data_IF_074288012820
#
_entry.id   IF_074288012820
#
_cell.length_a   1.000
_cell.length_b   1.000
_cell.length_c   1.000
_cell.angle_alpha   90.00
_cell.angle_beta   90.00
_cell.angle_gamma   90.00
#
_symmetry.space_group_name_H-M   'P 1'
#
loop_
_entity.id
_entity.type
_entity.pdbx_description
1 polymer ?
#
# COMPACT_ATOMS: atom_id res chain seq x y z
N UNK A 1 21.69 -34.26 -4.35
CA UNK A 1 22.45 -33.13 -4.06
C UNK A 1 21.88 -32.13 -5.09
N UNK A 2 21.26 -30.85 -4.17
CA UNK A 2 20.71 -30.39 -5.29
C UNK A 2 19.82 -29.20 -4.15
N UNK A 3 20.13 -29.19 -2.84
CA UNK A 3 19.67 -28.55 -1.49
C UNK A 3 20.50 -27.57 -1.19
N UNK A 4 21.76 -27.26 -2.18
CA UNK A 4 22.58 -26.03 -2.64
C UNK A 4 22.71 -24.75 -2.84
N UNK A 5 21.46 -24.54 -3.44
CA UNK A 5 21.28 -23.62 -4.08
C UNK A 5 20.27 -22.25 -3.03
N UNK A 6 19.62 -23.08 -2.12
CA UNK A 6 18.92 -22.14 -1.70
C UNK A 6 19.46 -21.43 -0.21
N UNK A 7 20.53 -21.95 0.26
CA UNK A 7 21.09 -21.87 1.15
C UNK A 7 22.36 -20.44 1.16
N UNK A 8 22.96 -19.86 -0.16
CA UNK A 8 23.59 -19.43 -0.65
C UNK A 8 22.87 -18.05 -1.04
N UNK A 9 21.69 -18.37 -0.90
CA UNK A 9 21.34 -16.50 -1.27
C UNK A 9 21.17 -15.68 -0.19
N UNK A 10 20.95 -16.15 0.85
CA UNK A 10 20.72 -15.55 2.66
C UNK A 10 21.80 -14.60 2.58
N UNK A 11 23.08 -15.28 2.06
CA UNK A 11 24.38 -14.06 2.30
C UNK A 11 24.89 -12.80 1.03
N UNK A 12 23.92 -12.60 0.71
CA UNK A 12 23.42 -11.71 -0.81
C UNK A 12 22.58 -10.43 0.20
N UNK A 13 22.82 -9.79 1.36
CA UNK A 13 22.27 -8.58 1.59
C UNK A 13 22.28 -7.34 0.82
N UNK A 14 22.20 -7.41 -0.72
CA UNK A 14 22.74 -6.48 -1.22
C UNK A 14 21.97 -6.43 -2.60
N UNK A 15 21.16 -7.48 -2.45
CA UNK A 15 20.38 -7.75 -4.41
C UNK A 15 19.07 -7.93 -3.80
N UNK A 16 18.72 -8.14 -2.91
CA UNK A 16 16.84 -8.39 -3.09
C UNK A 16 15.89 -6.84 -3.18
N UNK A 17 15.99 -6.75 -4.82
CA UNK A 17 15.25 -5.49 -4.81
C UNK A 17 13.59 -5.79 -5.02
N UNK A 18 13.11 -4.94 -5.73
CA UNK A 18 12.15 -4.91 -6.09
C UNK A 18 11.63 -6.17 -7.20
N UNK A 19 12.47 -5.29 -8.82
CA UNK A 19 12.51 -6.34 -9.67
C UNK A 19 12.55 -7.93 -8.95
N UNK A 20 13.61 -8.13 -8.46
CA UNK A 20 13.68 -9.59 -7.89
C UNK A 20 12.36 -10.68 -7.32
N UNK A 21 11.56 -9.26 -6.56
CA UNK A 21 10.18 -10.00 -6.16
C UNK A 21 9.52 -10.31 -6.94
N UNK A 22 9.54 -9.35 -7.87
CA UNK A 22 8.63 -9.39 -8.93
C UNK A 22 8.66 -10.80 -9.60
N UNK A 23 10.11 -10.96 -10.27
CA UNK A 23 10.16 -12.22 -10.82
C UNK A 23 10.11 -13.06 -9.86
N UNK A 24 10.16 -13.39 -8.58
CA UNK A 24 10.08 -14.62 -8.08
C UNK A 24 8.55 -14.73 -8.16
N UNK A 25 7.99 -13.63 -7.55
CA UNK A 25 6.21 -14.13 -7.82
C UNK A 25 5.83 -14.56 -9.18
N UNK A 26 6.71 -13.95 -10.27
CA UNK A 26 5.93 -14.42 -11.49
C UNK A 26 6.39 -16.09 -11.48
N UNK A 27 7.57 -16.34 -11.18
CA UNK A 27 7.55 -18.03 -11.20
C UNK A 27 7.11 -18.81 -10.27
N UNK A 28 6.31 -17.95 -9.15
CA UNK A 28 5.60 -18.88 -8.32
C UNK A 28 4.32 -18.88 -8.92
N UNK A 29 3.90 -18.20 -9.84
CA UNK A 29 2.46 -18.14 -10.94
C UNK A 29 2.28 -18.58 -12.14
N UNK A 30 4.19 -19.30 -12.23
CA UNK A 30 4.08 -20.22 -13.30
C UNK A 30 4.33 -21.78 -13.10
N UNK A 31 4.79 -21.96 -12.05
CA UNK A 31 4.92 -23.86 -11.54
C UNK A 31 3.74 -24.20 -11.40
N UNK A 32 3.43 -25.57 -12.17
CA UNK A 32 2.25 -26.83 -12.53
C UNK A 32 2.81 -26.98 -10.46
N UNK A 33 1.48 -27.64 -9.86
CA UNK A 33 1.40 -28.24 -8.58
C UNK A 33 2.22 -29.25 -8.45
N UNK A 34 3.27 -29.12 -7.76
CA UNK A 34 4.01 -30.40 -7.91
C UNK A 34 5.59 -30.44 -7.77
N UNK A 35 6.28 -30.51 -6.55
CA UNK A 35 7.71 -30.75 -6.93
C UNK A 35 8.87 -29.71 -7.47
N UNK A 36 9.14 -29.03 -6.56
CA UNK A 36 10.27 -27.51 -6.65
C UNK A 36 9.42 -26.45 -7.02
N UNK A 37 7.92 -26.42 -6.55
CA UNK A 37 7.36 -25.04 -6.21
C UNK A 37 7.86 -24.20 -5.62
N UNK A 38 8.02 -22.89 -5.55
CA UNK A 38 8.51 -21.80 -4.29
C UNK A 38 7.60 -21.81 -4.14
N UNK A 39 7.40 -22.64 -2.50
CA UNK A 39 6.26 -22.76 -1.55
C UNK A 39 6.19 -20.79 -1.45
N UNK A 40 4.57 -20.36 -1.47
CA UNK A 40 4.04 -19.48 -1.16
C UNK A 40 5.01 -18.49 0.32
N UNK A 41 5.23 -19.86 1.33
CA UNK A 41 5.99 -19.31 2.40
C UNK A 41 7.15 -19.14 2.80
N UNK A 42 8.04 -19.88 1.82
CA UNK A 42 9.20 -19.12 1.25
C UNK A 42 9.42 -17.71 0.61
N UNK A 43 8.54 -17.10 -0.25
CA UNK A 43 8.40 -16.16 -0.49
C UNK A 43 7.90 -15.35 0.74
N UNK A 44 7.21 -15.36 1.56
CA UNK A 44 6.85 -14.78 2.43
C UNK A 44 7.93 -14.50 3.05
N UNK A 45 8.85 -15.66 3.53
CA UNK A 45 10.14 -15.72 4.28
C UNK A 45 11.13 -15.27 4.37
N UNK A 46 11.16 -15.25 2.51
CA UNK A 46 12.84 -13.91 1.98
C UNK A 46 11.99 -12.40 2.35
N UNK A 47 10.47 -11.99 1.87
CA UNK A 47 10.19 -10.61 2.29
C UNK A 47 10.23 -10.70 3.83
N UNK A 48 10.17 -11.06 4.86
CA UNK A 48 10.18 -10.93 6.10
C UNK A 48 11.98 -10.53 6.09
N UNK A 49 13.02 -11.41 5.87
CA UNK A 49 14.37 -11.21 5.75
C UNK A 49 14.57 -9.87 4.76
N UNK A 50 14.02 -9.07 4.19
CA UNK A 50 14.87 -7.98 3.70
C UNK A 50 14.04 -6.71 4.19
N UNK A 51 15.48 -5.54 4.55
CA UNK A 51 15.21 -4.45 4.99
C UNK A 51 14.67 -3.62 4.28
N UNK A 52 14.85 -3.42 2.95
CA UNK A 52 15.19 -2.88 1.94
C UNK A 52 13.11 -2.75 1.47
N UNK A 53 12.57 -3.83 2.19
CA UNK A 53 10.77 -3.60 1.68
C UNK A 53 10.29 -3.28 2.65
N UNK A 54 10.86 -2.97 3.75
CA UNK A 54 10.32 -3.17 5.46
C UNK A 54 8.76 -1.81 5.05
N UNK A 55 8.34 -1.30 4.09
CA UNK A 55 7.52 -0.07 3.90
C UNK A 55 6.40 -1.14 3.46
N UNK A 56 6.88 -1.92 2.49
CA UNK A 56 5.60 -2.33 1.14
C UNK A 56 5.59 -3.48 1.30
N UNK A 57 6.51 -4.72 2.73
CA UNK A 57 6.14 -5.96 2.46
C UNK A 57 4.69 -6.28 2.85
N UNK A 58 4.16 -5.69 3.88
CA UNK A 58 2.66 -5.94 4.04
C UNK A 58 1.91 -6.19 2.52
N UNK A 59 1.78 -5.18 2.19
CA UNK A 59 1.10 -5.35 0.58
C UNK A 59 2.04 -6.18 -0.25
N UNK A 60 2.87 -6.28 -0.14
CA UNK A 60 3.11 -7.26 -1.05
C UNK A 60 3.04 -8.96 -0.61
N UNK A 61 3.20 -9.12 0.77
CA UNK A 61 2.09 -10.49 1.08
C UNK A 61 1.16 -10.42 0.69
N UNK A 62 0.23 -9.51 1.14
CA UNK A 62 -1.17 -9.33 1.05
C UNK A 62 -1.64 -9.81 -0.25
N UNK A 63 -0.76 -9.31 -1.38
CA UNK A 63 -0.99 -9.67 -2.89
C UNK A 63 -0.42 -10.90 -3.49
N UNK A 64 0.43 -11.70 -2.70
CA UNK A 64 0.73 -12.99 -2.70
C UNK A 64 -0.15 -14.02 -2.37
N UNK A 65 -1.40 -13.20 -1.34
CA UNK A 65 -2.07 -14.71 -1.16
C UNK A 65 -3.02 -14.29 -1.51
N UNK A 66 -3.47 -13.59 -2.68
CA UNK A 66 -4.15 -13.18 -3.61
C UNK A 66 -4.05 -13.92 -5.39
N UNK A 67 -3.30 -14.48 -4.95
CA UNK A 67 -2.26 -14.74 -6.34
C UNK A 67 -2.69 -16.47 -6.34
N UNK A 68 -3.34 -17.03 -7.23
CA UNK A 68 -3.49 -18.56 -7.50
C UNK A 68 -2.48 -19.02 -8.37
N UNK A 69 -1.88 -20.19 -7.56
CA UNK A 69 -0.58 -20.76 -8.30
C UNK A 69 -1.13 -21.04 -9.74
N UNK A 70 -0.03 -21.91 -10.74
CA UNK A 70 -0.53 -21.90 -11.74
C UNK A 70 -1.09 -21.38 -12.61
N UNK A 71 -1.59 -19.90 -12.66
CA UNK A 71 -2.06 -19.06 -13.83
C UNK A 71 -1.25 -18.45 -14.65
N UNK A 72 0.41 -18.95 -14.67
CA UNK A 72 1.25 -18.51 -15.22
C UNK A 72 1.64 -16.64 -15.50
N UNK A 73 1.10 -16.00 -14.65
CA UNK A 73 1.56 -14.54 -15.15
C UNK A 73 2.49 -14.24 -15.30
N UNK A 74 2.85 -13.61 -16.16
CA UNK A 74 4.19 -12.62 -16.29
C UNK A 74 4.56 -12.08 -15.25
N UNK A 75 5.72 -11.57 -15.65
CA UNK A 75 6.07 -10.29 -14.38
C UNK A 75 5.29 -8.93 -14.68
N UNK A 76 5.23 -8.40 -15.70
CA UNK A 76 4.33 -7.83 -16.11
C UNK A 76 2.89 -7.64 -15.21
N UNK A 77 2.22 -9.05 -16.03
CA UNK A 77 1.15 -9.16 -15.33
C UNK A 77 1.15 -8.94 -13.63
N UNK A 78 2.14 -9.41 -13.11
CA UNK A 78 2.56 -9.34 -11.42
C UNK A 78 2.01 -7.96 -11.33
N UNK A 79 2.96 -7.15 -12.07
CA UNK A 79 3.17 -5.73 -11.34
C UNK A 79 2.39 -4.93 -11.56
N UNK A 80 1.37 -5.22 -12.64
CA UNK A 80 0.11 -4.77 -12.95
C UNK A 80 -0.69 -4.44 -12.28
N UNK A 81 -0.88 -6.14 -11.88
CA UNK A 81 -1.87 -6.30 -10.69
C UNK A 81 -1.62 -5.75 -9.60
N UNK A 82 -0.80 -6.02 -8.97
CA UNK A 82 0.11 -5.03 -7.47
C UNK A 82 -0.28 -4.44 -7.24
N UNK A 83 0.02 -2.96 -8.27
CA UNK A 83 -0.54 -1.78 -8.66
C UNK A 83 -2.15 -1.85 -8.62
N UNK A 84 -2.41 -2.10 -9.35
CA UNK A 84 -4.06 -2.43 -9.09
C UNK A 84 -4.85 -2.86 -8.19
N UNK A 85 -4.13 -3.54 -7.08
CA UNK A 85 -3.93 -3.98 -6.14
C UNK A 85 -3.64 -2.89 -4.28
N UNK A 86 -3.03 -2.32 -5.12
CA UNK A 86 -2.38 -1.57 -3.75
C UNK A 86 -3.30 -0.05 -4.51
N UNK A 87 -3.88 -0.15 -5.27
CA UNK A 87 -4.73 1.27 -5.81
C UNK A 87 -6.20 0.78 -5.00
N UNK A 88 -6.83 -0.29 -5.23
CA UNK A 88 -8.01 -0.51 -4.93
C UNK A 88 -7.67 -0.92 -3.15
N UNK A 89 -7.08 -1.09 -2.63
CA UNK A 89 -6.96 -0.76 -0.58
C UNK A 89 -6.76 0.30 -0.65
N UNK A 90 -6.37 1.33 -0.94
CA UNK A 90 -5.78 2.78 -0.85
C UNK A 90 -7.43 3.23 -1.37
N UNK A 91 -8.07 2.63 -2.34
CA UNK A 91 -9.62 4.01 -2.17
C UNK A 91 -10.10 2.77 -1.17
N UNK A 92 -10.23 1.31 -0.64
CA UNK A 92 -11.38 0.66 -0.01
C UNK A 92 -10.70 1.75 1.99
N UNK A 93 -9.91 2.01 2.21
CA UNK A 93 -9.12 2.87 3.25
C UNK A 93 -9.65 3.94 3.19
N UNK A 94 -10.15 4.66 2.50
CA UNK A 94 -10.75 5.93 2.43
C UNK A 94 -12.18 5.95 2.33
N UNK A 95 -12.62 5.06 1.63
CA UNK A 95 -13.84 3.98 1.97
C UNK A 95 -14.21 4.16 3.34
N UNK A 96 -13.63 3.25 3.77
CA UNK A 96 -13.58 2.65 5.10
C UNK A 96 -13.55 4.18 6.51
N UNK A 97 -12.78 5.01 6.19
CA UNK A 97 -11.93 6.68 6.56
C UNK A 97 -13.47 7.25 6.19
N UNK A 98 -13.98 7.70 5.38
CA UNK A 98 -14.88 8.13 4.89
C UNK A 98 -16.38 7.60 5.93
N UNK A 99 -16.88 6.83 5.94
CA UNK A 99 -17.97 5.68 6.66
C UNK A 99 -17.59 6.06 8.03
N UNK A 100 -16.37 6.40 8.87
CA UNK A 100 -16.34 5.91 9.91
C UNK A 100 -16.21 8.14 10.50
N UNK A 101 -15.92 8.80 9.86
CA UNK A 101 -15.94 10.04 9.75
C UNK A 101 -17.52 10.98 9.45
N UNK A 102 -18.20 9.72 8.53
CA UNK A 102 -19.69 10.46 8.37
C UNK A 102 -19.31 11.12 7.25
N UNK A 103 -18.48 11.21 6.43
CA UNK A 103 -18.00 12.37 5.21
C UNK A 103 -18.95 11.42 3.80
N UNK A 104 -19.04 12.07 2.96
CA UNK A 104 -18.98 11.84 1.50
C UNK A 104 -17.55 11.10 0.85
N UNK A 105 -18.05 9.95 0.52
CA UNK A 105 -16.96 9.11 -0.10
C UNK A 105 -16.14 9.77 -1.25
N UNK A 106 -16.80 10.42 -2.19
CA UNK A 106 -16.77 10.77 -3.68
C UNK A 106 -15.49 12.14 -2.92
N UNK A 107 -16.39 12.98 -2.06
CA UNK A 107 -16.05 14.16 -1.97
C UNK A 107 -14.05 14.00 -0.81
N UNK A 108 -14.05 12.93 0.11
CA UNK A 108 -12.86 12.52 0.71
C UNK A 108 -11.66 11.57 -0.06
N UNK A 109 -12.30 10.77 -1.17
CA UNK A 109 -11.86 10.65 -2.48
C UNK A 109 -11.03 11.30 -3.00
N UNK A 110 -11.60 12.76 -3.55
CA UNK A 110 -11.28 13.73 -4.12
C UNK A 110 -10.24 14.56 -3.66
N UNK A 111 -10.46 14.75 -2.41
CA UNK A 111 -9.40 15.62 -1.51
C UNK A 111 -8.49 15.14 -1.48
N UNK A 112 -8.76 13.80 -1.33
CA UNK A 112 -6.83 12.94 -0.71
C UNK A 112 -6.39 12.86 -2.36
N UNK A 113 -6.99 12.54 -3.82
CA UNK A 113 -6.68 12.68 -5.08
C UNK A 113 -5.76 13.99 -4.94
N UNK A 114 -6.40 15.40 -4.74
CA UNK A 114 -5.99 16.48 -4.63
C UNK A 114 -4.67 16.89 -4.19
N UNK A 115 -4.42 16.27 -2.93
CA UNK A 115 -3.14 16.43 -1.94
C UNK A 115 -1.99 15.59 -2.70
N UNK A 116 -2.76 14.12 -3.19
CA UNK A 116 -1.72 13.40 -3.78
C UNK A 116 -0.78 14.00 -5.32
N UNK A 117 -1.73 14.37 -5.88
CA UNK A 117 -1.43 14.89 -7.26
C UNK A 117 -0.77 16.21 -7.14
N UNK A 118 -0.38 17.22 -6.31
CA UNK A 118 0.43 18.41 -6.20
C UNK A 118 0.71 18.37 -4.84
N UNK A 119 0.97 16.94 -3.98
CA UNK A 119 1.75 17.03 -2.72
C UNK A 119 1.63 18.24 -1.86
N UNK A 120 0.53 19.00 -1.73
CA UNK A 120 0.07 19.92 -1.01
C UNK A 120 -0.98 19.61 -0.32
N UNK A 121 -0.93 19.84 0.83
CA UNK A 121 -2.24 19.75 1.50
C UNK A 121 -3.39 21.60 1.95
N UNK A 122 -4.24 21.38 2.02
CA UNK A 122 -4.84 22.70 1.97
C UNK A 122 -6.46 22.52 3.04
N UNK A 123 -5.80 23.29 4.33
CA UNK A 123 -6.75 23.54 5.12
C UNK A 123 -8.28 23.96 4.58
N UNK A 124 -8.30 25.05 3.94
CA UNK A 124 -9.45 25.36 3.21
C UNK A 124 -10.20 24.10 2.72
N UNK A 125 -9.89 23.37 1.66
CA UNK A 125 -10.75 22.14 1.62
C UNK A 125 -10.85 20.90 2.38
N UNK A 126 -9.88 20.93 3.10
CA UNK A 126 -9.92 20.31 4.94
C UNK A 126 -11.72 20.59 5.06
N UNK A 127 -11.70 22.18 5.87
CA UNK A 127 -12.98 22.53 6.37
C UNK A 127 -14.27 22.59 5.17
N UNK A 128 -14.16 22.43 4.08
CA UNK A 128 -15.21 22.53 3.24
C UNK A 128 -15.53 21.04 2.95
N UNK A 129 -14.92 20.06 3.16
CA UNK A 129 -15.24 18.38 3.23
C UNK A 129 -16.33 18.43 4.40
N UNK A 130 -16.24 18.84 5.64
CA UNK A 130 -17.07 19.01 6.71
C UNK A 130 -18.50 19.63 6.42
N UNK A 131 -18.17 21.24 5.28
CA UNK A 131 -19.31 21.82 5.70
C UNK A 131 -21.00 21.39 5.44
N UNK A 132 -21.01 19.87 4.55
CA UNK A 132 -22.37 19.27 4.70
C UNK A 132 -22.74 18.79 5.99
N UNK A 133 -21.84 18.67 7.04
CA UNK A 133 -22.41 18.30 7.91
C UNK A 133 -23.17 19.11 9.14
N UNK A 134 -23.11 20.17 8.85
CA UNK A 134 -23.06 21.75 9.46
C UNK A 134 -22.80 21.94 11.04
N UNK A 135 -21.81 21.50 11.69
CA UNK A 135 -21.42 21.02 12.55
C UNK A 135 -20.40 22.57 13.11
N UNK A 136 -21.34 23.20 14.12
CA UNK A 136 -20.48 24.50 14.98
C UNK A 136 -19.03 24.15 15.24
N UNK A 137 -18.49 25.44 15.09
CA UNK A 137 -16.87 25.33 14.60
C UNK A 137 -16.14 24.74 15.58
N UNK A 138 -16.53 24.43 17.44
CA UNK A 138 -15.88 23.79 17.74
C UNK A 138 -16.20 22.07 17.79
N UNK A 139 -16.76 21.72 17.53
CA UNK A 139 -17.19 20.42 16.78
C UNK A 139 -16.78 19.99 15.62
N UNK A 140 -16.63 21.27 14.73
CA UNK A 140 -15.81 20.84 13.48
C UNK A 140 -14.42 20.92 13.51
N UNK A 141 -14.10 21.88 14.34
CA UNK A 141 -12.27 21.64 14.60
C UNK A 141 -11.92 20.37 15.25
N UNK A 142 -13.16 19.29 15.95
CA UNK A 142 -12.90 18.33 16.84
C UNK A 142 -12.67 16.77 15.77
N UNK A 143 -13.68 17.34 14.54
CA UNK A 143 -14.06 16.31 13.60
C UNK A 143 -12.45 16.23 12.48
N UNK A 144 -12.37 17.57 11.95
CA UNK A 144 -11.25 17.45 11.42
C UNK A 144 -9.65 16.72 11.86
N UNK A 145 -9.77 17.58 13.22
CA UNK A 145 -8.51 16.54 13.72
C UNK A 145 -8.58 14.97 13.62
N UNK A 146 -9.47 14.51 14.03
CA UNK A 146 -10.08 13.18 13.96
C UNK A 146 -9.43 12.58 12.92
N UNK A 147 -10.17 13.23 11.71
CA UNK A 147 -10.21 12.67 10.35
C UNK A 147 -8.60 12.61 10.15
N UNK A 148 -7.73 14.07 10.41
CA UNK A 148 -6.48 14.35 10.20
C UNK A 148 -5.56 13.02 10.83
N UNK A 149 -5.77 12.91 11.99
CA UNK A 149 -5.01 11.49 12.68
C UNK A 149 -5.07 10.05 12.12
N UNK A 150 -5.76 9.92 11.28
CA UNK A 150 -5.99 8.77 10.55
C UNK A 150 -5.62 8.70 9.46
N UNK A 151 -5.58 10.20 8.99
CA UNK A 151 -5.39 10.39 7.31
C UNK A 151 -4.01 10.66 7.49
N UNK A 152 -3.22 11.21 8.10
CA UNK A 152 -1.74 11.76 7.84
C UNK A 152 -0.91 10.48 7.82
N UNK A 153 -1.00 9.30 8.32
CA UNK A 153 -0.27 7.35 8.04
C UNK A 153 -0.87 7.49 6.54
N UNK A 154 -2.13 7.58 6.65
CA UNK A 154 -2.45 7.26 5.42
C UNK A 154 -1.74 8.02 3.84
N UNK A 155 -1.46 9.44 4.35
CA UNK A 155 -1.06 9.79 3.11
C UNK A 155 0.73 9.75 3.02
N UNK A 156 1.06 10.02 3.85
CA UNK A 156 2.57 9.63 4.05
C UNK A 156 3.18 8.36 3.44
N UNK A 157 2.15 7.29 3.59
CA UNK A 157 2.12 6.10 2.99
C UNK A 157 2.28 6.07 1.15
N UNK A 158 1.08 6.73 0.87
CA UNK A 158 0.62 7.15 -0.40
C UNK A 158 1.63 7.76 -1.13
N UNK A 159 2.06 8.92 -0.32
CA UNK A 159 3.48 9.58 -0.93
C UNK A 159 4.37 9.03 -1.33
N UNK A 160 4.87 7.78 -0.67
CA UNK A 160 6.60 7.19 -1.06
C UNK A 160 7.14 7.65 -0.65
N UNK A 161 7.71 8.41 0.85
CA UNK A 161 8.53 9.09 1.12
C UNK A 161 8.81 10.75 0.96
N UNK A 162 7.49 11.23 -0.16
CA UNK A 162 7.44 12.57 -0.62
C UNK A 162 6.72 13.43 0.77
N UNK A 163 7.66 14.48 0.15
CA UNK A 163 7.39 15.73 1.62
C UNK A 163 5.89 16.13 0.85
N UNK A 164 4.60 15.86 1.94
CA UNK A 164 3.31 17.04 1.52
C UNK A 164 3.61 18.22 2.48
N UNK A 165 3.49 19.35 1.18
CA UNK A 165 3.51 20.77 1.89
C UNK A 165 2.14 21.17 2.65
N UNK A 166 2.34 21.29 3.98
CA UNK A 166 1.13 22.16 4.38
C UNK A 166 0.85 20.88 5.87
N UNK A 167 1.27 19.68 5.81
CA UNK A 167 0.37 18.88 6.31
C UNK A 167 1.16 18.95 7.87
N UNK A 168 2.57 19.34 8.15
CA UNK A 168 3.01 19.73 9.62
C UNK A 168 1.84 20.03 10.77
N UNK A 169 0.99 20.95 10.08
CA UNK A 169 0.48 21.09 11.17
C UNK A 169 -0.40 20.45 12.11
N UNK A 170 -0.48 18.83 11.26
CA UNK A 170 -1.34 17.66 11.86
C UNK A 170 -0.14 16.70 12.45
N UNK A 171 1.15 17.01 12.38
CA UNK A 171 2.06 16.25 12.64
C UNK A 171 2.53 16.20 14.54
#
# INVERSE_FOLDING_TARGET
>A
MEQLDFEFVLFSSALIDYDYIMGLIARFSQDKPGKKTLRRDQLINLLAASSNLMDEREDIIAYINTLEAGKGLSEAAIRDGFQAFKAQKAHNEIIALADRHGLDRDALQTFVDGILDRMIFDGEQLSDLFEPLELGWKARSQAELALMEELVPFLKKQASGREISGLAAYE
#
